data_IF_995151569556
#
_entry.id   IF_995151569556
#
_cell.length_a   1.000
_cell.length_b   1.000
_cell.length_c   1.000
_cell.angle_alpha   90.00
_cell.angle_beta   90.00
_cell.angle_gamma   90.00
#
_symmetry.space_group_name_H-M   'P 1'
#
loop_
_entity.id
_entity.type
_entity.pdbx_description
1 polymer ?
#
# COMPACT_ATOMS: atom_id res chain seq x y z
N UNK A 1 -7.17 -56.93 34.95
CA UNK A 1 -6.07 -56.53 33.98
C UNK A 1 -6.58 -55.52 33.30
N UNK A 2 -5.75 -54.07 33.76
CA UNK A 2 -5.30 -52.70 32.81
C UNK A 2 -4.29 -52.33 32.60
N UNK A 3 -3.90 -51.33 32.14
CA UNK A 3 -4.51 -50.88 30.51
C UNK A 3 -3.36 -50.50 29.26
N UNK A 4 -3.16 -49.55 28.33
CA UNK A 4 -3.45 -48.61 28.35
C UNK A 4 -4.55 -47.68 27.25
N UNK A 5 -4.49 -46.44 27.73
CA UNK A 5 -4.54 -45.52 26.96
C UNK A 5 -4.54 -45.05 25.64
N UNK A 6 -5.80 -45.22 24.54
CA UNK A 6 -5.21 -44.38 23.70
C UNK A 6 -4.79 -42.56 23.20
N UNK A 7 -3.62 -42.62 23.26
CA UNK A 7 -2.90 -41.10 22.93
C UNK A 7 -3.86 -39.74 22.50
N UNK A 8 -4.46 -39.28 23.08
CA UNK A 8 -3.67 -37.08 23.50
C UNK A 8 -4.09 -37.08 21.52
N UNK A 9 -4.94 -36.34 21.47
CA UNK A 9 -5.02 -34.99 20.83
C UNK A 9 -3.50 -33.77 20.78
N UNK A 10 -3.01 -34.01 19.93
CA UNK A 10 -2.42 -32.47 19.60
C UNK A 10 -1.64 -32.40 18.07
N UNK A 11 -1.89 -32.27 16.56
CA UNK A 11 -1.10 -31.21 15.97
C UNK A 11 -1.06 -29.91 16.33
N UNK A 12 0.15 -29.80 16.91
CA UNK A 12 0.53 -28.78 17.12
C UNK A 12 0.70 -28.20 15.84
N UNK A 13 -0.10 -26.73 15.93
CA UNK A 13 -0.57 -25.73 14.20
C UNK A 13 0.88 -25.20 14.54
N UNK A 14 1.64 -25.71 13.10
CA UNK A 14 2.70 -25.31 12.58
C UNK A 14 2.24 -24.43 11.74
N UNK A 15 2.73 -23.09 12.30
CA UNK A 15 3.16 -21.53 12.05
C UNK A 15 4.03 -21.61 10.74
N UNK A 16 2.73 -22.07 9.57
CA UNK A 16 3.56 -21.83 8.07
C UNK A 16 3.51 -19.75 7.91
N UNK A 17 4.40 -19.26 8.23
CA UNK A 17 4.98 -18.35 7.85
C UNK A 17 4.70 -18.42 6.15
N UNK A 18 3.85 -17.10 5.81
CA UNK A 18 2.98 -17.39 4.75
C UNK A 18 3.81 -16.70 4.04
N UNK A 19 5.12 -17.43 3.40
CA UNK A 19 6.03 -16.37 2.20
C UNK A 19 5.07 -15.34 1.11
N UNK A 20 5.49 -13.81 1.72
CA UNK A 20 4.60 -12.89 1.08
C UNK A 20 4.66 -13.87 -0.96
N UNK A 21 3.71 -13.62 -1.39
CA UNK A 21 3.67 -14.05 -3.04
C UNK A 21 4.73 -12.92 -3.53
N UNK A 22 6.02 -13.04 -3.49
CA UNK A 22 7.12 -12.55 -4.26
C UNK A 22 6.56 -12.75 -6.09
N UNK A 23 6.88 -11.55 -6.41
CA UNK A 23 6.66 -11.67 -8.09
C UNK A 23 8.51 -11.14 -7.89
N UNK A 24 8.89 -12.20 -8.35
CA UNK A 24 10.28 -11.85 -9.07
C UNK A 24 10.29 -11.59 -10.49
N UNK A 25 10.70 -10.38 -10.84
CA UNK A 25 10.69 -10.43 -12.54
C UNK A 25 12.55 -10.43 -12.05
N UNK A 26 12.97 -11.30 -13.50
CA UNK A 26 13.91 -11.84 -13.64
C UNK A 26 15.18 -11.08 -13.54
N UNK A 27 14.91 -9.83 -13.53
CA UNK A 27 15.39 -8.42 -14.45
C UNK A 27 16.49 -7.63 -13.22
N UNK A 28 16.84 -8.35 -12.35
CA UNK A 28 17.64 -7.08 -11.32
C UNK A 28 16.67 -6.16 -10.53
N UNK A 29 15.54 -6.10 -11.06
CA UNK A 29 14.54 -5.06 -10.09
C UNK A 29 14.28 -5.66 -8.85
N UNK A 30 14.31 -4.84 -7.93
CA UNK A 30 13.89 -5.53 -6.43
C UNK A 30 12.74 -6.04 -6.24
N UNK A 31 12.39 -7.21 -5.17
CA UNK A 31 11.44 -7.77 -4.96
C UNK A 31 10.07 -6.47 -4.54
N UNK A 32 8.95 -6.53 -5.08
CA UNK A 32 7.42 -6.07 -5.02
C UNK A 32 6.96 -7.15 -4.09
N UNK A 33 6.39 -6.91 -3.07
CA UNK A 33 5.70 -7.77 -1.95
C UNK A 33 4.36 -6.71 -1.71
N UNK A 34 3.31 -7.41 -1.42
CA UNK A 34 2.19 -6.79 -1.36
C UNK A 34 1.94 -6.64 0.37
N UNK A 35 1.53 -5.44 0.83
CA UNK A 35 0.93 -4.86 2.41
C UNK A 35 0.12 -5.84 2.31
N UNK A 36 0.42 -6.54 3.77
CA UNK A 36 -0.62 -7.22 4.55
C UNK A 36 -1.05 -6.81 6.33
N UNK A 37 -0.09 -5.45 6.62
CA UNK A 37 -0.56 -5.53 8.46
C UNK A 37 -1.04 -4.65 8.10
N UNK A 38 -1.94 -3.80 8.69
CA UNK A 38 -3.05 -2.60 9.01
C UNK A 38 -2.12 -1.70 9.55
N UNK A 39 -0.66 -1.87 10.34
CA UNK A 39 -0.24 -1.17 11.03
C UNK A 39 0.91 -0.45 9.64
N UNK A 40 1.39 -1.05 8.84
CA UNK A 40 1.85 -0.39 7.80
C UNK A 40 1.38 0.26 7.18
N UNK A 41 -0.26 0.33 6.65
CA UNK A 41 -0.67 0.98 6.07
C UNK A 41 -1.02 2.64 7.13
N UNK A 42 -1.11 2.20 8.26
CA UNK A 42 -1.37 3.59 9.04
C UNK A 42 -0.12 4.00 9.10
N UNK A 43 1.37 3.62 8.85
CA UNK A 43 2.65 4.33 8.99
C UNK A 43 2.78 4.81 7.16
N UNK A 44 2.50 4.36 6.54
CA UNK A 44 2.29 4.95 5.14
C UNK A 44 1.07 6.41 4.77
N UNK A 45 0.20 6.01 6.17
CA UNK A 45 -0.80 7.43 5.57
C UNK A 45 -0.63 8.57 6.65
N UNK A 46 0.72 8.33 7.76
CA UNK A 46 1.29 9.59 8.06
C UNK A 46 2.46 9.77 7.46
N UNK A 47 2.71 9.51 6.48
CA UNK A 47 4.06 10.11 5.58
C UNK A 47 4.12 10.57 4.43
N UNK A 48 4.90 10.38 3.23
CA UNK A 48 4.38 11.26 1.77
C UNK A 48 3.58 10.88 1.53
N UNK A 49 3.13 11.85 0.74
CA UNK A 49 1.62 11.56 -0.32
C UNK A 49 1.60 12.77 -1.28
N UNK A 50 1.10 12.30 -2.26
CA UNK A 50 1.08 12.94 -3.49
C UNK A 50 -0.50 12.69 -4.07
N UNK A 51 -1.20 13.48 -4.09
CA UNK A 51 -2.66 13.60 -4.82
C UNK A 51 -2.03 13.36 -7.04
N UNK A 52 -3.01 12.96 -7.34
CA UNK A 52 -3.25 12.35 -8.75
C UNK A 52 -4.63 12.38 -8.94
N UNK A 53 -5.00 12.65 -10.39
CA UNK A 53 -6.04 12.92 -10.90
C UNK A 53 -6.39 11.56 -10.95
N UNK A 54 -6.13 10.68 -10.96
CA UNK A 54 -6.77 9.32 -10.61
C UNK A 54 -6.74 8.51 -9.11
N UNK A 55 -5.91 9.01 -8.32
CA UNK A 55 -5.24 8.13 -7.25
C UNK A 55 -4.73 9.19 -6.00
N UNK A 56 -4.54 8.88 -4.89
CA UNK A 56 -3.33 9.33 -4.31
C UNK A 56 -2.51 8.35 -3.75
N UNK A 57 -1.17 8.56 -4.05
CA UNK A 57 0.02 7.67 -3.41
C UNK A 57 0.06 8.40 -2.06
N UNK A 58 0.55 7.57 -1.29
CA UNK A 58 1.28 7.27 0.03
C UNK A 58 2.56 7.03 -0.32
N UNK A 59 3.54 7.45 0.23
CA UNK A 59 4.84 6.53 0.15
C UNK A 59 5.65 7.12 1.55
N UNK A 60 6.30 5.77 2.09
CA UNK A 60 7.35 6.19 3.71
C UNK A 60 8.30 5.14 3.20
N UNK A 61 9.52 6.04 3.37
CA UNK A 61 10.78 5.47 3.90
C UNK A 61 10.89 4.36 5.04
N UNK A 62 10.98 3.10 4.87
CA UNK A 62 11.01 2.25 6.67
C UNK A 62 12.60 2.55 6.69
N UNK A 63 12.51 2.63 7.90
CA UNK A 63 13.34 2.57 9.19
C UNK A 63 14.31 1.59 9.39
N UNK A 64 15.94 1.81 9.43
CA UNK A 64 16.64 0.86 9.23
C UNK A 64 16.36 -0.12 10.79
N UNK A 65 15.53 0.09 11.63
CA UNK A 65 14.98 -1.04 12.25
C UNK A 65 14.15 -2.29 12.03
N UNK A 66 13.41 -1.50 11.14
CA UNK A 66 12.16 -2.56 10.73
C UNK A 66 12.75 -3.76 10.24
N UNK A 67 12.70 -4.94 10.94
CA UNK A 67 12.62 -6.60 10.48
C UNK A 67 12.09 -6.62 8.94
N UNK A 68 12.62 -6.12 8.37
CA UNK A 68 12.22 -6.75 6.62
C UNK A 68 13.35 -5.99 6.00
N UNK A 69 14.02 -7.26 5.29
CA UNK A 69 15.12 -6.67 4.18
C UNK A 69 14.84 -5.55 3.62
N UNK A 70 15.95 -4.69 3.35
CA UNK A 70 16.16 -3.52 3.06
C UNK A 70 16.31 -3.50 1.56
N UNK A 71 16.46 -4.76 0.70
CA UNK A 71 15.87 -4.75 -0.83
C UNK A 71 14.78 -4.40 -1.18
N UNK A 72 13.70 -4.80 -0.55
CA UNK A 72 11.93 -4.98 -0.71
C UNK A 72 11.62 -3.76 -1.27
N UNK A 73 10.20 -3.94 -1.69
CA UNK A 73 9.87 -2.81 -2.24
C UNK A 73 8.15 -3.33 -1.92
N UNK A 74 7.58 -2.96 -1.07
CA UNK A 74 5.65 -3.09 -0.96
C UNK A 74 5.29 -1.84 -1.32
N UNK A 75 3.81 -2.60 -1.47
CA UNK A 75 3.12 -2.13 -1.97
C UNK A 75 1.54 -2.79 -1.36
N UNK A 76 0.80 -1.00 -1.04
CA UNK A 76 -0.70 -1.66 -0.43
C UNK A 76 -2.03 -1.11 -1.81
N UNK A 77 -2.90 -1.67 -1.54
CA UNK A 77 -4.28 -0.84 -2.75
C UNK A 77 -5.51 -0.89 -1.28
N UNK A 78 -5.79 0.44 -1.89
CA UNK A 78 -7.11 1.02 -0.82
C UNK A 78 -8.13 1.77 -1.56
N UNK A 79 -9.02 0.98 -1.35
CA UNK A 79 -10.19 1.78 -2.38
C UNK A 79 -11.42 1.72 -1.48
N UNK A 80 -12.09 2.79 -1.18
CA UNK A 80 -13.09 3.60 -0.20
C UNK A 80 -13.88 2.62 -0.46
N UNK A 81 -15.28 2.31 0.16
CA UNK A 81 -16.79 2.45 -0.43
C UNK A 81 -17.04 2.94 -0.96
N UNK A 82 -16.76 4.09 -1.05
CA UNK A 82 -17.06 5.93 -2.01
C UNK A 82 -16.73 5.45 -3.28
N UNK A 83 -16.31 4.65 -3.41
CA UNK A 83 -15.64 4.35 -5.08
C UNK A 83 -16.66 3.54 -5.68
N UNK A 84 -17.52 2.90 -5.20
CA UNK A 84 -19.14 2.38 -6.01
C UNK A 84 -19.06 0.84 -5.26
N UNK A 85 -20.05 0.36 -6.39
CA UNK A 85 -20.50 -1.20 -5.39
C UNK A 85 -18.79 -1.94 -6.12
N UNK A 86 -19.25 -3.45 -5.88
CA UNK A 86 -18.13 -4.44 -5.38
C UNK A 86 -17.22 -4.30 -7.13
N UNK A 87 -18.35 -4.42 -8.07
CA UNK A 87 -17.48 -4.46 -9.59
C UNK A 87 -16.65 -3.44 -9.59
N UNK A 88 -17.20 -2.41 -9.46
CA UNK A 88 -16.29 -0.48 -9.60
C UNK A 88 -15.19 -0.78 -8.46
N UNK A 89 -15.46 -1.25 -7.32
CA UNK A 89 -13.93 -0.93 -6.49
C UNK A 89 -12.86 -2.66 -6.82
N UNK A 90 -13.11 -3.37 -7.62
CA UNK A 90 -12.84 -4.75 -7.81
C UNK A 90 -11.80 -3.73 -9.42
N UNK A 91 -13.05 -3.15 -9.94
CA UNK A 91 -12.01 -2.50 -11.61
C UNK A 91 -11.00 -1.88 -11.47
N UNK A 92 -11.15 -0.78 -10.14
CA UNK A 92 -10.31 0.34 -9.81
C UNK A 92 -9.22 -0.52 -9.01
N UNK A 93 -9.37 -1.64 -8.09
CA UNK A 93 -8.21 -2.30 -7.32
C UNK A 93 -7.27 -2.68 -8.83
N UNK A 94 -7.74 -3.83 -9.74
CA UNK A 94 -7.25 -4.41 -10.93
C UNK A 94 -6.41 -3.10 -11.50
N UNK A 95 -6.59 -1.86 -12.30
CA UNK A 95 -6.11 -1.04 -12.73
C UNK A 95 -5.38 -0.22 -11.72
N UNK A 96 -5.33 -0.35 -10.43
CA UNK A 96 -3.95 0.17 -9.66
C UNK A 96 -2.84 -1.06 -9.47
N UNK A 97 -3.13 -2.03 -9.35
CA UNK A 97 -2.41 -3.58 -9.59
C UNK A 97 -1.60 -3.18 -10.48
N UNK A 98 -2.17 -3.09 -11.99
CA UNK A 98 -1.77 -3.47 -13.27
C UNK A 98 -0.94 -1.97 -13.15
N UNK A 99 -1.25 -0.81 -13.08
CA UNK A 99 0.13 0.27 -13.43
C UNK A 99 0.87 0.20 -12.12
N UNK A 100 0.62 -0.23 -11.23
CA UNK A 100 1.88 -0.67 -9.89
C UNK A 100 2.79 -1.82 -10.63
N UNK A 101 2.48 -2.41 -11.23
CA UNK A 101 3.29 -4.28 -11.88
C UNK A 101 4.32 -3.28 -12.82
N UNK A 102 3.46 -2.42 -13.65
CA UNK A 102 4.33 -1.69 -14.77
C UNK A 102 5.33 -0.89 -14.46
N UNK A 103 4.85 -0.16 -13.22
CA UNK A 103 5.83 1.28 -13.20
C UNK A 103 6.90 1.03 -11.96
N UNK A 104 6.42 0.36 -10.99
CA UNK A 104 7.47 0.05 -9.81
C UNK A 104 8.57 -0.81 -9.91
N UNK A 105 8.55 -1.81 -10.19
CA UNK A 105 9.82 -2.48 -10.65
C UNK A 105 10.85 -1.26 -11.52
N UNK A 106 10.92 -0.41 -12.31
CA UNK A 106 11.62 0.38 -13.02
C UNK A 106 11.65 1.60 -11.91
N UNK A 107 10.87 2.16 -11.23
CA UNK A 107 10.76 3.49 -10.51
C UNK A 107 11.04 3.80 -9.11
N UNK A 108 10.78 2.75 -8.61
CA UNK A 108 10.05 2.50 -6.50
C UNK A 108 11.86 1.92 -6.18
N UNK A 109 11.68 2.45 -5.07
CA UNK A 109 13.22 2.61 -4.48
C UNK A 109 12.75 1.72 -3.69
N UNK A 110 13.85 0.73 -3.22
CA UNK A 110 14.10 -0.96 -2.36
C UNK A 110 13.85 0.36 -0.81
N UNK A 111 13.70 -0.21 0.28
CA UNK A 111 13.16 -0.17 1.46
C UNK A 111 11.92 1.07 1.32
N UNK A 112 11.49 1.20 0.73
CA UNK A 112 9.90 1.89 0.61
C UNK A 112 8.80 1.30 0.80
N UNK A 113 7.51 1.65 1.23
CA UNK A 113 6.29 1.67 0.92
C UNK A 113 5.46 2.18 0.61
N UNK A 114 5.03 1.78 -0.25
CA UNK A 114 4.01 2.27 -0.92
C UNK A 114 2.40 2.44 -1.13
N UNK A 115 1.62 2.72 -0.97
CA UNK A 115 -0.08 3.08 -0.97
C UNK A 115 -0.84 3.67 -1.77
N UNK A 116 -1.45 2.99 -3.17
CA UNK A 116 -2.34 3.53 -4.07
C UNK A 116 -3.47 3.50 -3.46
N UNK A 117 -4.36 5.14 -3.17
CA UNK A 117 -5.58 5.01 -2.91
C UNK A 117 -6.79 5.59 -4.12
N UNK A 118 -7.36 4.78 -4.37
CA UNK A 118 -8.44 4.43 -5.56
C UNK A 118 -9.18 5.47 -5.17
N UNK A 119 -9.48 6.75 -6.16
CA UNK A 119 -10.25 8.07 -6.23
C UNK A 119 -11.64 7.57 -6.48
N UNK A 120 -12.78 8.03 -5.77
CA UNK A 120 -14.40 7.51 -6.52
C UNK A 120 -14.35 8.02 -7.94
N UNK A 121 -14.82 7.36 -8.65
CA UNK A 121 -15.40 7.90 -9.91
C UNK A 121 -14.16 8.24 -10.68
N UNK A 122 -12.88 8.67 -10.31
CA UNK A 122 -11.72 9.09 -10.93
C UNK A 122 -11.21 8.20 -11.28
N UNK A 123 -10.39 7.23 -10.55
CA UNK A 123 -9.72 5.62 -11.11
C UNK A 123 -9.98 4.72 -11.94
N UNK A 124 -11.80 4.86 -12.05
CA UNK A 124 -12.15 4.05 -12.99
C UNK A 124 -12.27 4.66 -14.70
N UNK A 125 -12.79 5.51 -14.11
CA UNK A 125 -13.16 6.04 -15.55
C UNK A 125 -11.67 7.10 -15.98
N UNK A 126 -10.67 7.09 -15.60
CA UNK A 126 -9.59 8.15 -16.45
C UNK A 126 -8.88 6.69 -17.03
N UNK A 127 -8.47 7.64 -18.12
CA UNK A 127 -7.50 6.75 -19.08
C UNK A 127 -6.32 5.94 -18.67
N UNK A 128 -6.38 4.40 -18.97
CA UNK A 128 -5.20 3.45 -18.71
C UNK A 128 -3.88 3.91 -18.67
N UNK A 129 -3.48 4.67 -19.85
CA UNK A 129 -2.04 5.04 -19.96
C UNK A 129 -1.66 6.84 -19.29
N UNK A 130 -3.01 7.31 -18.68
CA UNK A 130 -3.06 8.45 -17.85
C UNK A 130 -2.63 7.84 -17.08
N UNK A 131 -3.26 6.95 -16.33
CA UNK A 131 -3.25 6.57 -14.75
C UNK A 131 -1.80 6.13 -14.37
N UNK A 132 -1.20 5.52 -15.78
CA UNK A 132 0.82 5.07 -15.81
C UNK A 132 1.42 6.68 -15.70
N UNK A 133 0.65 7.02 -16.28
CA UNK A 133 1.61 9.05 -16.47
C UNK A 133 1.26 9.31 -15.39
N UNK A 134 0.25 9.55 -14.39
CA UNK A 134 0.25 9.78 -12.88
C UNK A 134 1.27 9.30 -12.05
N UNK A 135 1.26 8.09 -12.27
CA UNK A 135 2.49 6.52 -11.41
C UNK A 135 3.28 7.34 -10.82
N UNK A 136 3.97 7.69 -12.65
CA UNK A 136 5.63 7.61 -12.91
C UNK A 136 5.86 9.46 -12.32
N UNK A 137 4.93 10.08 -12.66
CA UNK A 137 5.18 11.78 -11.75
C UNK A 137 4.88 11.84 -10.65
N UNK A 138 3.87 10.78 -10.43
CA UNK A 138 4.09 10.68 -8.55
C UNK A 138 5.38 10.77 -7.53
N UNK A 139 5.82 9.14 -8.69
CA UNK A 139 6.75 8.99 -7.61
C UNK A 139 8.11 9.87 -7.87
N UNK A 140 8.33 10.37 -9.15
CA UNK A 140 9.32 11.62 -9.32
C UNK A 140 8.86 12.75 -8.54
N UNK A 141 7.76 12.83 -7.89
CA UNK A 141 7.85 14.10 -7.04
C UNK A 141 8.19 13.82 -5.23
N UNK A 142 7.63 12.54 -5.50
CA UNK A 142 7.89 11.75 -3.79
C UNK A 142 9.67 11.61 -3.65
N UNK A 143 10.16 11.09 -4.58
CA UNK A 143 11.10 11.00 -4.45
C UNK A 143 12.36 12.13 -4.96
N UNK A 144 11.69 13.22 -5.02
CA UNK A 144 12.28 15.00 -5.16
C UNK A 144 12.68 15.68 -3.44
N UNK A 145 13.38 16.68 -3.35
CA UNK A 145 13.09 17.23 -2.35
C UNK A 145 11.95 18.15 -2.44
N UNK A 146 11.39 18.12 -2.93
CA UNK A 146 10.04 19.04 -2.65
C UNK A 146 8.77 18.15 -1.97
N UNK A 147 8.92 17.37 -1.99
CA UNK A 147 8.11 16.30 -0.97
C UNK A 147 7.89 16.34 0.42
N UNK A 148 7.06 17.32 1.20
CA UNK A 148 6.94 17.52 2.39
C UNK A 148 5.55 16.43 2.92
N UNK A 149 6.01 15.48 4.19
CA UNK A 149 5.19 14.76 5.05
C UNK A 149 4.23 15.85 5.23
N UNK A 150 2.74 15.18 5.36
CA UNK A 150 1.80 15.71 6.06
C UNK A 150 1.76 15.89 7.42
N UNK A 151 1.36 17.50 8.22
CA UNK A 151 1.68 17.92 9.40
C UNK A 151 0.36 17.15 10.22
N UNK A 152 0.76 16.85 10.89
CA UNK A 152 -0.11 15.81 12.20
C UNK A 152 -1.33 16.51 12.30
N UNK A 153 -2.24 15.48 12.50
CA UNK A 153 -3.68 15.71 12.42
C UNK A 153 -4.46 16.64 13.74
N UNK A 154 -3.38 17.42 14.39
CA UNK A 154 -4.06 17.70 15.77
C UNK A 154 -3.71 19.50 15.65
N UNK A 155 -4.80 20.03 15.21
CA UNK A 155 -4.93 21.20 14.89
C UNK A 155 -6.43 21.32 15.19
N UNK A 156 -6.97 20.96 16.00
CA UNK A 156 -8.39 21.64 16.32
C UNK A 156 -8.78 22.99 15.37
N UNK A 157 -10.00 22.69 14.81
CA UNK A 157 -10.25 23.66 13.84
C UNK A 157 -11.33 24.25 14.44
N UNK A 158 -10.73 25.73 15.42
CA UNK A 158 -11.69 26.03 15.84
C UNK A 158 -13.00 26.24 15.67
N UNK A 159 -13.98 25.90 16.63
CA UNK A 159 -15.44 26.13 16.43
C UNK A 159 -15.21 27.57 16.73
N UNK A 160 -16.12 28.09 15.35
CA UNK A 160 -16.60 29.55 15.31
C UNK A 160 -18.35 29.27 16.15
N UNK A 161 -18.52 29.65 17.65
CA UNK A 161 -18.82 30.04 18.28
C UNK A 161 -19.66 31.11 17.55
N UNK A 162 -20.89 30.78 16.55
CA UNK A 162 -21.70 31.43 16.53
C UNK A 162 -22.73 32.18 17.92
N UNK A 163 -22.82 33.80 17.77
CA UNK A 163 -23.36 34.12 18.97
C UNK A 163 -24.91 34.97 18.13
N UNK A 164 -25.62 34.11 18.92
CA UNK A 164 -26.93 34.90 18.32
C UNK A 164 -27.94 34.32 19.42
#
# INVERSE_FOLDING_TARGET
>A
MTPPEAPVTDPKGRGAGSAPAVSFCADGSAPLITLRKRADFLRAASALRQGTAGFLLQARQRAAAEPVPEGLIRIGFTCSKKVGNSVLRNRAKRRLREIARLILPELARPGWDYVLIGRPGATVARDFADLQQDLRRALADIHSSKARPRPPADTPKGRRRGKG
#
